data_IF_535367313882
#
_entry.id   IF_535367313882
#
_cell.length_a   1.000
_cell.length_b   1.000
_cell.length_c   1.000
_cell.angle_alpha   90.00
_cell.angle_beta   90.00
_cell.angle_gamma   90.00
#
_symmetry.space_group_name_H-M   'P 1'
#
loop_
_entity.id
_entity.type
_entity.pdbx_description
1 polymer ?
#
# COMPACT_ATOMS: atom_id res chain seq x y z
N UNK A 1 -1.27 -13.67 19.59
CA UNK A 1 -1.69 -12.79 19.09
C UNK A 1 -0.82 -12.01 18.12
N UNK A 2 0.24 -11.43 18.70
CA UNK A 2 0.61 -10.31 19.06
C UNK A 2 1.62 -10.24 17.63
N UNK A 3 2.49 -11.70 17.65
CA UNK A 3 3.05 -11.94 16.00
C UNK A 3 2.30 -11.64 14.99
N UNK A 4 0.99 -12.19 15.05
CA UNK A 4 -0.17 -11.68 13.81
C UNK A 4 -0.45 -10.14 13.87
N UNK A 5 -0.34 -9.75 14.80
CA UNK A 5 -1.14 -8.30 14.46
C UNK A 5 0.32 -7.69 14.04
N UNK A 6 1.42 -7.78 14.29
CA UNK A 6 2.68 -7.64 13.76
C UNK A 6 2.94 -7.20 12.38
N UNK A 7 2.57 -8.78 12.00
CA UNK A 7 2.63 -8.81 10.28
C UNK A 7 1.75 -8.08 9.63
N UNK A 8 0.45 -7.81 10.04
CA UNK A 8 -0.40 -7.17 8.79
C UNK A 8 0.09 -5.62 9.52
N UNK A 9 0.68 -5.34 10.04
CA UNK A 9 1.37 -3.87 10.32
C UNK A 9 2.43 -3.63 9.22
N UNK A 10 3.15 -5.00 9.36
CA UNK A 10 4.33 -4.86 8.70
C UNK A 10 4.09 -4.53 7.19
N UNK A 11 2.90 -5.47 7.14
CA UNK A 11 2.87 -5.59 5.25
C UNK A 11 2.25 -4.23 4.69
N UNK A 12 1.07 -3.87 5.71
CA UNK A 12 0.61 -2.18 5.42
C UNK A 12 1.85 -1.22 5.23
N UNK A 13 2.88 -1.38 6.07
CA UNK A 13 3.70 -0.48 6.07
C UNK A 13 4.60 -0.61 4.44
N UNK A 14 4.40 -2.20 4.12
CA UNK A 14 5.27 -2.15 2.68
C UNK A 14 4.52 -1.62 1.95
N UNK A 15 3.25 -1.99 2.10
CA UNK A 15 1.94 -1.96 0.96
C UNK A 15 1.86 -0.44 0.36
N UNK A 16 1.83 0.76 1.80
CA UNK A 16 2.00 1.95 1.36
C UNK A 16 3.26 2.71 1.05
N UNK A 17 4.27 1.91 1.04
CA UNK A 17 5.68 2.46 0.59
C UNK A 17 6.14 2.10 -0.54
N UNK A 18 5.48 0.79 -1.18
CA UNK A 18 5.17 0.68 -2.53
C UNK A 18 4.35 1.85 -3.06
N UNK A 19 3.22 1.73 -2.72
CA UNK A 19 2.08 2.82 -3.38
C UNK A 19 2.68 4.39 -3.66
N UNK A 20 3.58 4.68 -2.32
CA UNK A 20 4.69 6.09 -2.37
C UNK A 20 5.28 5.85 -3.73
N UNK A 21 6.42 4.92 -4.12
CA UNK A 21 7.13 4.82 -5.09
C UNK A 21 6.52 4.91 -6.23
N UNK A 22 5.10 4.05 -6.27
CA UNK A 22 4.35 4.67 -8.08
C UNK A 22 3.50 5.57 -8.42
N UNK A 23 3.53 6.50 -6.90
CA UNK A 23 3.22 7.61 -6.90
C UNK A 23 4.07 8.82 -7.39
N UNK A 24 5.30 8.75 -7.09
CA UNK A 24 6.09 9.24 -7.78
C UNK A 24 6.99 9.14 -8.53
N UNK A 25 6.80 7.84 -9.73
CA UNK A 25 6.70 7.08 -10.86
C UNK A 25 5.66 8.39 -11.55
N UNK A 26 4.48 8.50 -11.06
CA UNK A 26 3.91 8.95 -11.95
C UNK A 26 3.77 10.76 -12.08
N UNK A 27 4.58 11.27 -10.90
CA UNK A 27 4.79 12.96 -11.16
C UNK A 27 5.80 12.68 -12.40
N UNK A 28 7.04 11.67 -12.82
CA UNK A 28 7.85 12.22 -13.59
C UNK A 28 6.99 12.18 -15.08
N UNK A 29 7.40 13.30 -15.65
CA UNK A 29 7.34 13.75 -17.13
C UNK A 29 7.56 12.82 -18.33
N UNK A 30 8.21 11.37 -17.99
CA UNK A 30 8.73 9.85 -18.88
C UNK A 30 7.04 9.56 -19.62
N UNK A 31 7.12 9.45 -20.84
CA UNK A 31 6.20 8.79 -22.12
C UNK A 31 5.77 7.63 -21.55
N UNK A 32 6.68 7.06 -21.13
CA UNK A 32 6.21 5.43 -20.62
C UNK A 32 6.56 5.16 -19.25
N UNK A 33 5.81 4.29 -18.14
CA UNK A 33 4.43 3.73 -18.77
C UNK A 33 3.71 4.90 -18.78
N UNK A 34 2.21 4.96 -19.57
CA UNK A 34 0.67 5.75 -19.10
C UNK A 34 0.65 6.00 -17.89
N UNK A 35 0.21 6.95 -17.36
CA UNK A 35 0.37 7.92 -15.99
C UNK A 35 -0.96 6.97 -15.39
N UNK A 36 -1.85 6.58 -15.68
CA UNK A 36 -3.05 6.01 -15.46
C UNK A 36 -3.18 4.74 -15.01
N UNK A 37 -1.78 3.65 -15.79
CA UNK A 37 -1.59 2.58 -15.45
C UNK A 37 -0.39 2.37 -14.15
N UNK A 38 -0.17 3.29 -14.01
CA UNK A 38 0.80 3.62 -12.61
C UNK A 38 -0.05 4.41 -11.49
N UNK A 39 -1.13 5.20 -11.62
CA UNK A 39 -1.76 5.32 -10.63
C UNK A 39 -2.62 3.98 -10.22
N UNK A 40 -3.03 3.27 -11.23
CA UNK A 40 -3.80 2.06 -10.53
C UNK A 40 -2.94 1.52 -10.10
N UNK A 41 -1.72 0.53 -10.13
CA UNK A 41 -0.82 -0.03 -9.51
C UNK A 41 -0.95 0.66 -8.17
N UNK A 42 -0.34 2.57 -7.85
CA UNK A 42 -0.67 2.57 -6.75
C UNK A 42 -2.10 2.55 -5.54
N UNK A 43 -3.20 3.10 -6.41
CA UNK A 43 -4.40 3.02 -5.63
C UNK A 43 -4.61 0.93 -5.19
N UNK A 44 -4.26 0.37 -6.36
CA UNK A 44 -4.15 -1.34 -5.67
C UNK A 44 -3.29 -1.18 -4.34
N UNK A 45 -1.94 -0.89 -4.54
CA UNK A 45 -1.20 -0.87 -2.97
C UNK A 45 -1.67 -0.20 -2.13
N UNK A 46 -2.23 1.05 -2.32
CA UNK A 46 -3.11 1.79 -1.24
C UNK A 46 -3.77 0.91 -0.58
N UNK A 47 -4.98 0.44 -2.01
CA UNK A 47 -6.23 -0.11 -0.97
C UNK A 47 -5.75 -1.25 -0.40
N UNK A 48 -4.87 -2.22 -0.80
CA UNK A 48 -4.10 -3.51 -0.03
C UNK A 48 -3.68 -3.30 1.35
N UNK A 49 -3.23 -1.95 1.09
CA UNK A 49 -2.19 -1.77 2.45
C UNK A 49 -3.24 -1.29 3.64
N UNK A 50 -4.45 -0.24 3.26
CA UNK A 50 -5.76 0.25 3.97
C UNK A 50 -6.53 -0.74 4.65
N UNK A 51 -6.74 -1.84 3.51
CA UNK A 51 -7.12 -3.40 4.22
C UNK A 51 -6.26 -4.44 5.24
N UNK A 52 -4.79 -4.06 5.00
CA UNK A 52 -4.25 -4.85 5.85
C UNK A 52 -4.45 -4.17 7.47
N UNK A 53 -4.09 -2.42 7.39
CA UNK A 53 -4.61 -1.60 8.33
C UNK A 53 -5.52 -2.34 8.95
N UNK A 54 -6.17 -1.92 8.42
CA UNK A 54 -7.72 -2.62 8.86
C UNK A 54 -8.12 -3.68 10.02
N UNK A 55 -7.44 -4.81 9.13
CA UNK A 55 -7.31 -6.10 9.71
C UNK A 55 -6.44 -6.03 11.38
N UNK A 56 -5.39 -5.64 11.07
CA UNK A 56 -4.63 -5.80 12.21
C UNK A 56 -4.84 -4.99 13.21
N UNK A 57 -5.53 -3.25 13.13
CA UNK A 57 -6.33 -2.50 13.98
C UNK A 57 -7.30 -3.92 14.68
N UNK A 58 -8.38 -4.32 13.71
CA UNK A 58 -9.22 -4.96 14.15
C UNK A 58 -8.92 -6.11 15.31
N UNK A 59 -7.70 -7.02 14.89
CA UNK A 59 -7.13 -7.53 15.56
C UNK A 59 -6.29 -7.71 16.89
N UNK A 60 -5.97 -6.23 17.12
CA UNK A 60 -5.59 -5.37 18.12
C UNK A 60 -6.74 -4.72 19.48
N UNK A 61 -7.78 -4.81 18.55
CA UNK A 61 -8.92 -4.25 19.47
C UNK A 61 -9.47 -5.27 20.19
N UNK A 62 -9.52 -6.67 19.56
CA UNK A 62 -10.28 -7.99 20.36
C UNK A 62 -9.11 -8.55 21.21
#
# INVERSE_FOLDING_TARGET
>A
MAGVIFLFFAVSLLLFTGSFHYLKLAQQSASYPPKHIVHQKAAVLAGGGAIALLIGILFYTV
#
